data_IF_402061400304
#
_entry.id   IF_402061400304
#
_cell.length_a   1.000
_cell.length_b   1.000
_cell.length_c   1.000
_cell.angle_alpha   90.00
_cell.angle_beta   90.00
_cell.angle_gamma   90.00
#
_symmetry.space_group_name_H-M   'P 1'
#
loop_
_entity.id
_entity.type
_entity.pdbx_description
1 polymer ?
#
# COMPACT_ATOMS: atom_id res chain seq x y z
N UNK A 1 50.09 -61.68 -4.42
CA UNK A 1 49.85 -60.02 -4.24
C UNK A 1 48.17 -59.80 -5.00
N UNK A 2 47.20 -59.05 -4.21
CA UNK A 2 46.15 -58.67 -4.36
C UNK A 2 46.46 -57.04 -4.38
N UNK A 3 45.80 -56.75 -5.44
CA UNK A 3 45.93 -55.19 -5.50
C UNK A 3 44.08 -54.71 -5.31
N UNK A 4 44.13 -54.28 -4.21
CA UNK A 4 42.49 -53.30 -4.10
C UNK A 4 42.56 -52.05 -4.71
N UNK A 5 41.98 -51.76 -5.39
CA UNK A 5 41.57 -50.47 -5.97
C UNK A 5 40.57 -49.78 -5.17
N UNK A 6 40.66 -48.17 -4.34
CA UNK A 6 39.64 -47.68 -4.19
C UNK A 6 38.72 -46.94 -5.51
N UNK A 7 37.92 -47.18 -5.02
CA UNK A 7 36.84 -46.30 -6.24
C UNK A 7 36.40 -45.39 -4.76
N UNK A 8 36.61 -43.88 -5.18
CA UNK A 8 36.19 -42.71 -4.23
C UNK A 8 35.09 -42.15 -5.04
N UNK A 9 33.50 -42.14 -4.42
CA UNK A 9 32.70 -41.87 -4.90
C UNK A 9 32.38 -40.40 -4.29
N UNK A 10 32.49 -39.65 -5.59
CA UNK A 10 32.31 -37.76 -5.51
C UNK A 10 30.50 -37.78 -5.28
N UNK A 11 29.91 -37.48 -3.97
CA UNK A 11 28.93 -37.40 -3.59
C UNK A 11 28.67 -35.51 -4.20
N UNK A 12 28.09 -35.16 -5.39
CA UNK A 12 27.83 -33.92 -6.28
C UNK A 12 26.42 -33.29 -5.32
N UNK A 13 26.38 -32.63 -4.02
CA UNK A 13 25.51 -32.17 -3.44
C UNK A 13 24.63 -30.89 -4.63
N UNK A 14 24.01 -31.11 -4.75
CA UNK A 14 22.79 -29.70 -5.43
C UNK A 14 22.40 -29.05 -4.98
N UNK A 15 23.13 -27.98 -4.45
CA UNK A 15 21.86 -26.92 -4.03
C UNK A 15 20.83 -26.56 -5.17
N UNK A 16 19.69 -26.50 -4.24
CA UNK A 16 18.73 -26.17 -4.94
C UNK A 16 18.04 -24.84 -4.84
N UNK A 17 18.60 -23.50 -5.17
CA UNK A 17 18.35 -22.61 -5.31
C UNK A 17 16.60 -22.42 -5.51
N UNK A 18 16.19 -22.44 -4.72
CA UNK A 18 14.42 -22.02 -4.90
C UNK A 18 14.42 -20.79 -4.89
N UNK A 19 14.37 -19.99 -6.59
CA UNK A 19 13.91 -18.40 -6.53
C UNK A 19 12.26 -18.40 -6.26
N UNK A 20 12.07 -17.83 -5.12
CA UNK A 20 11.13 -17.74 -4.69
C UNK A 20 10.47 -16.38 -5.95
N UNK A 21 9.58 -16.80 -6.68
CA UNK A 21 8.47 -15.72 -7.63
C UNK A 21 7.96 -15.07 -6.71
N UNK A 22 8.48 -13.51 -6.45
CA UNK A 22 7.68 -12.40 -6.13
C UNK A 22 6.56 -12.04 -7.21
N UNK A 23 5.30 -13.00 -6.86
CA UNK A 23 4.08 -12.30 -7.55
C UNK A 23 3.67 -11.19 -6.67
N UNK A 24 4.25 -10.43 -7.65
CA UNK A 24 3.54 -8.49 -7.46
C UNK A 24 1.96 -8.93 -7.96
N UNK A 25 1.38 -8.96 -6.70
CA UNK A 25 -0.49 -8.84 -7.32
C UNK A 25 -0.33 -7.75 -7.92
N UNK A 26 -0.66 -7.81 -9.23
CA UNK A 26 -1.37 -6.96 -10.24
C UNK A 26 -3.00 -6.85 -9.61
N UNK A 27 -3.22 -6.01 -9.75
CA UNK A 27 -4.92 -5.45 -9.27
C UNK A 27 -5.83 -5.89 -10.30
N UNK A 28 -6.81 -7.03 -10.02
CA UNK A 28 -7.26 -7.18 -11.55
C UNK A 28 -7.92 -6.72 -11.57
N UNK A 29 -8.06 -6.37 -12.86
CA UNK A 29 -9.59 -5.86 -13.33
C UNK A 29 -10.65 -6.68 -13.35
N UNK A 30 -10.31 -7.62 -13.12
CA UNK A 30 -11.53 -9.24 -13.52
C UNK A 30 -12.86 -8.51 -12.47
N UNK A 31 -14.15 -8.84 -12.58
CA UNK A 31 -15.34 -8.24 -12.30
C UNK A 31 -16.05 -9.68 -11.07
N UNK A 32 -14.51 -10.23 -10.54
CA UNK A 32 -14.27 -11.10 -9.78
C UNK A 32 -14.46 -10.58 -8.42
N UNK A 33 -14.62 -11.27 -7.09
CA UNK A 33 -14.81 -10.83 -6.03
C UNK A 33 -13.26 -10.40 -5.81
N UNK A 34 -12.98 -9.31 -4.96
CA UNK A 34 -11.86 -8.71 -4.75
C UNK A 34 -12.01 -9.23 -2.88
N UNK A 35 -10.63 -10.06 -2.27
CA UNK A 35 -10.41 -9.98 -0.97
C UNK A 35 -9.15 -9.23 -0.71
N UNK A 36 -8.81 -8.58 0.54
CA UNK A 36 -7.38 -8.44 1.02
C UNK A 36 -7.66 -8.72 2.69
N UNK A 37 -6.36 -8.97 2.95
CA UNK A 37 -6.53 -8.60 4.76
C UNK A 37 -5.41 -7.89 4.76
N UNK A 38 -5.93 -6.73 5.57
CA UNK A 38 -4.75 -5.49 6.25
C UNK A 38 -3.50 -6.35 6.88
N UNK A 39 -3.63 -7.52 7.86
CA UNK A 39 -2.74 -7.89 8.38
C UNK A 39 -1.74 -8.27 7.52
N UNK A 40 -2.25 -9.13 6.36
CA UNK A 40 -1.44 -10.30 5.63
C UNK A 40 -0.96 -9.46 3.57
N UNK A 41 -1.12 -8.48 3.81
CA UNK A 41 -1.15 -7.83 2.80
C UNK A 41 0.59 -7.06 2.12
N UNK A 42 1.07 -7.38 1.40
CA UNK A 42 1.93 -6.81 0.87
C UNK A 42 2.01 -5.86 0.60
N UNK A 43 2.58 -4.65 1.28
CA UNK A 43 2.65 -3.12 0.89
C UNK A 43 3.89 -2.83 0.02
N UNK A 44 3.63 -1.67 -0.75
CA UNK A 44 5.26 -1.66 -1.88
C UNK A 44 5.13 0.03 -1.17
N UNK A 45 6.17 0.49 -1.00
CA UNK A 45 6.40 1.95 -0.87
C UNK A 45 6.53 2.56 -2.04
N UNK A 46 5.20 3.69 -2.36
CA UNK A 46 4.71 4.54 -3.69
C UNK A 46 5.53 6.04 -3.53
N UNK A 47 6.02 6.81 -2.28
CA UNK A 47 6.52 7.44 -1.79
C UNK A 47 6.96 7.87 -0.07
N UNK A 48 8.44 8.07 -0.06
CA UNK A 48 8.47 8.49 1.18
C UNK A 48 7.63 7.79 2.37
N UNK A 49 7.34 7.71 2.95
CA UNK A 49 6.54 7.40 3.99
C UNK A 49 5.04 7.26 3.94
N UNK A 50 4.64 6.61 2.40
CA UNK A 50 3.56 5.83 2.04
C UNK A 50 3.48 4.66 1.38
N UNK A 51 2.97 3.62 1.94
CA UNK A 51 2.86 2.53 0.92
C UNK A 51 1.72 2.02 1.05
N UNK A 52 1.37 1.20 -0.10
CA UNK A 52 0.09 0.98 -0.76
C UNK A 52 0.29 -0.26 -0.97
N UNK A 53 -1.16 -1.38 -1.05
CA UNK A 53 -1.43 -2.21 -1.46
C UNK A 53 -2.76 -2.78 -1.98
N UNK A 54 -2.72 -2.88 -3.17
CA UNK A 54 -3.95 -2.83 -4.31
C UNK A 54 -4.86 -3.77 -4.05
N UNK A 55 -6.13 -3.75 -3.45
CA UNK A 55 -7.07 -4.69 -3.58
C UNK A 55 -7.51 -4.86 -5.01
N UNK A 56 -8.33 -3.49 -5.88
CA UNK A 56 -8.55 -3.45 -7.04
C UNK A 56 -8.35 -2.57 -7.46
N UNK A 57 -8.33 -2.92 -8.93
CA UNK A 57 -8.11 -1.56 -9.66
C UNK A 57 -6.62 -1.69 -10.68
N UNK A 58 -6.40 -0.47 -11.02
CA UNK A 58 -5.34 0.05 -10.85
C UNK A 58 -5.23 1.67 -10.59
N UNK A 59 -4.45 2.12 -9.70
CA UNK A 59 -4.18 3.54 -9.10
C UNK A 59 -3.18 4.16 -10.36
N UNK A 60 -2.93 3.69 -11.09
CA UNK A 60 -2.28 4.40 -11.96
C UNK A 60 -2.60 4.66 -13.32
N UNK A 61 -3.69 3.72 -13.35
CA UNK A 61 -5.09 3.73 -14.91
C UNK A 61 -6.08 4.63 -14.41
N UNK A 62 -6.44 4.47 -13.60
CA UNK A 62 -7.95 4.56 -12.84
C UNK A 62 -8.47 4.72 -11.70
N UNK A 63 -9.74 3.86 -11.50
CA UNK A 63 -10.27 4.09 -10.50
C UNK A 63 -9.79 2.51 -9.66
N UNK A 64 -9.85 2.43 -8.55
CA UNK A 64 -8.92 1.96 -7.46
C UNK A 64 -9.61 1.67 -6.28
N UNK A 65 -9.24 0.31 -5.54
CA UNK A 65 -8.96 0.28 -3.81
C UNK A 65 -7.71 -0.38 -3.59
N UNK A 66 -7.19 0.90 -2.14
CA UNK A 66 -6.11 0.25 -1.98
C UNK A 66 -6.29 0.24 -0.35
N UNK A 67 -5.12 -0.51 0.19
CA UNK A 67 -4.69 -0.49 1.58
C UNK A 67 -3.72 0.36 1.62
N UNK A 68 -3.66 1.80 2.40
CA UNK A 68 -2.78 2.26 2.63
C UNK A 68 -2.20 2.95 3.69
N UNK A 69 -0.72 2.60 4.01
CA UNK A 69 -0.29 3.18 5.28
C UNK A 69 0.68 4.33 5.14
N UNK A 70 0.43 5.47 6.18
CA UNK A 70 1.20 6.26 6.57
C UNK A 70 1.89 5.99 7.66
N UNK A 71 3.05 5.70 7.59
CA UNK A 71 4.29 6.14 8.96
C UNK A 71 4.30 6.84 9.89
N UNK A 72 4.50 6.77 11.13
CA UNK A 72 4.04 7.94 12.68
C UNK A 72 4.68 8.74 12.11
N UNK A 73 3.70 10.49 12.08
CA UNK A 73 3.97 11.31 12.27
C UNK A 73 4.34 12.14 10.42
N UNK A 74 3.94 11.13 9.66
CA UNK A 74 3.91 11.38 8.09
C UNK A 74 2.78 12.74 7.64
N UNK A 75 3.36 13.31 6.96
CA UNK A 75 3.25 14.96 6.73
C UNK A 75 3.08 14.95 4.91
N UNK A 76 2.05 14.56 4.53
CA UNK A 76 2.16 15.02 3.28
C UNK A 76 2.15 16.45 2.37
N UNK A 77 2.25 17.41 3.60
CA UNK A 77 1.75 19.09 3.04
C UNK A 77 0.59 19.30 2.30
N UNK A 78 0.75 20.78 2.03
CA UNK A 78 -0.77 21.07 0.93
C UNK A 78 -0.88 20.60 -0.17
N UNK A 79 -2.15 19.59 -0.79
CA UNK A 79 -2.05 19.38 -1.81
C UNK A 79 -3.69 18.95 -2.61
N UNK A 80 -4.08 18.32 -3.55
CA UNK A 80 -5.25 17.89 -3.54
C UNK A 80 -4.66 17.30 -4.45
N UNK A 81 -6.18 15.99 -5.09
CA UNK A 81 -6.18 14.89 -5.78
C UNK A 81 -7.52 15.32 -6.91
N UNK A 82 -7.04 14.70 -8.28
CA UNK A 82 -7.61 15.04 -9.62
C UNK A 82 -8.99 14.28 -9.67
N UNK A 83 -9.23 13.50 -8.60
CA UNK A 83 -10.22 13.05 -8.88
C UNK A 83 -11.18 12.46 -7.02
N UNK A 84 -12.49 11.84 -7.01
CA UNK A 84 -12.82 11.87 -5.50
C UNK A 84 -11.74 10.89 -5.07
N UNK A 85 -11.78 10.95 -3.18
CA UNK A 85 -11.53 9.77 -2.36
C UNK A 85 -12.09 9.42 -1.23
N UNK A 86 -11.99 8.43 -0.85
CA UNK A 86 -13.20 8.12 -0.14
C UNK A 86 -12.23 7.06 0.79
N UNK A 87 -11.96 7.49 1.81
CA UNK A 87 -11.13 6.48 2.93
C UNK A 87 -11.85 5.94 4.23
N UNK A 88 -11.70 4.70 4.57
CA UNK A 88 -11.71 4.32 6.22
C UNK A 88 -10.55 3.69 6.54
N UNK A 89 -10.66 4.64 7.81
CA UNK A 89 -9.21 4.08 8.78
C UNK A 89 -9.51 3.07 9.80
N UNK A 90 -8.12 1.97 9.68
CA UNK A 90 -8.68 0.60 10.25
C UNK A 90 -7.78 0.84 11.57
N UNK A 91 -6.41 1.23 11.61
CA UNK A 91 -5.90 1.57 12.59
C UNK A 91 -5.12 3.22 12.52
N UNK A 92 -4.60 3.47 13.64
CA UNK A 92 -3.86 4.59 14.02
C UNK A 92 -4.87 5.94 13.76
N UNK A 93 -4.68 6.75 12.86
CA UNK A 93 -5.36 7.88 12.74
C UNK A 93 -4.89 8.30 11.55
N UNK A 94 -5.64 8.91 10.66
CA UNK A 94 -5.86 9.60 9.64
C UNK A 94 -5.89 11.18 9.56
N UNK A 95 -4.76 12.14 9.80
CA UNK A 95 -4.94 13.41 10.17
C UNK A 95 -4.87 14.42 9.11
N UNK A 96 -6.08 14.98 9.10
CA UNK A 96 -6.93 16.09 8.05
C UNK A 96 -7.07 17.76 8.53
N UNK A 97 -6.71 18.78 7.47
CA UNK A 97 -7.08 19.75 7.54
C UNK A 97 -7.16 20.81 6.03
N UNK A 98 -8.32 21.43 6.17
CA UNK A 98 -8.54 22.17 4.95
C UNK A 98 -8.94 23.48 5.61
N UNK A 99 -9.55 24.54 4.72
CA UNK A 99 -10.34 25.86 5.29
C UNK A 99 -10.96 25.84 6.60
N UNK A 100 -12.14 24.63 6.49
CA UNK A 100 -12.95 24.64 7.48
C UNK A 100 -12.56 24.00 8.95
N UNK A 101 -11.18 23.77 8.94
CA UNK A 101 -10.44 22.97 10.25
C UNK A 101 -9.88 21.99 10.21
N UNK A 102 -9.80 21.38 11.53
CA UNK A 102 -9.08 20.26 11.61
C UNK A 102 -9.89 19.06 11.88
N UNK A 103 -8.98 17.78 11.68
CA UNK A 103 -10.03 16.63 11.67
C UNK A 103 -9.16 15.43 12.18
N UNK A 104 -9.29 14.37 13.30
CA UNK A 104 -8.61 13.19 13.49
C UNK A 104 -9.43 11.84 13.10
N UNK A 105 -9.13 11.64 12.17
CA UNK A 105 -9.96 10.09 11.56
C UNK A 105 -9.85 9.06 12.29
N UNK A 106 -10.22 8.76 13.05
CA UNK A 106 -10.19 7.19 13.87
C UNK A 106 -10.43 6.30 13.56
N UNK A 107 -10.09 5.07 13.75
CA UNK A 107 -10.21 3.73 13.30
C UNK A 107 -11.71 3.60 13.16
N UNK A 108 -12.69 3.19 12.60
CA UNK A 108 -13.21 2.82 11.88
C UNK A 108 -14.14 4.48 11.45
N UNK A 109 -13.71 5.19 11.45
CA UNK A 109 -14.54 6.85 10.73
C UNK A 109 -13.96 6.08 9.19
N UNK A 110 -14.87 7.09 8.90
CA UNK A 110 -15.13 7.37 7.03
C UNK A 110 -14.44 8.99 6.91
N UNK A 111 -13.82 9.47 5.66
CA UNK A 111 -13.61 10.08 5.11
C UNK A 111 -13.96 10.58 3.98
N UNK A 112 -14.60 11.31 3.09
CA UNK A 112 -14.47 11.47 1.76
C UNK A 112 -14.32 12.75 1.69
N UNK A 113 -13.37 12.89 0.59
CA UNK A 113 -12.42 14.34 -0.10
C UNK A 113 -12.84 14.31 -1.71
N UNK A 114 -13.57 15.68 -2.18
CA UNK A 114 -14.19 15.89 -3.28
C UNK A 114 -12.59 15.72 -4.04
N UNK A 115 -12.82 15.83 -5.67
CA UNK A 115 -11.74 15.94 -6.52
C UNK A 115 -10.84 17.26 -6.20
N UNK A 116 -10.06 17.61 -6.33
CA UNK A 116 -9.49 19.34 -6.43
C UNK A 116 -9.72 20.38 -5.46
N UNK A 117 -10.09 19.42 -3.96
CA UNK A 117 -9.88 20.03 -3.01
C UNK A 117 -8.92 20.10 -2.11
N UNK A 118 -8.29 21.30 -1.70
CA UNK A 118 -7.02 22.14 -1.34
C UNK A 118 -7.43 21.40 0.25
N UNK A 119 -6.25 20.14 0.51
CA UNK A 119 -6.28 19.61 1.90
C UNK A 119 -5.17 19.78 2.54
N UNK A 120 -4.34 19.32 3.72
CA UNK A 120 -3.41 18.29 4.22
C UNK A 120 -4.13 17.66 4.64
N UNK A 121 -2.78 16.44 4.40
CA UNK A 121 -3.07 14.66 5.02
C UNK A 121 -1.94 14.49 6.50
N UNK A 122 -1.54 13.85 7.68
CA UNK A 122 -0.63 13.22 7.69
C UNK A 122 -1.30 12.06 8.42
N UNK A 123 -0.43 10.66 9.03
CA UNK A 123 -0.36 9.93 10.02
C UNK A 123 -0.11 10.67 11.69
N UNK A 124 -0.78 10.22 12.33
CA UNK A 124 -0.83 10.14 13.93
C UNK A 124 0.65 10.01 14.02
N UNK A 125 1.37 10.28 15.24
CA UNK A 125 2.85 11.04 15.73
C UNK A 125 3.37 9.69 15.78
N UNK A 126 2.33 8.83 16.77
CA UNK A 126 2.50 7.82 17.17
C UNK A 126 1.92 6.11 16.55
N UNK A 127 0.91 6.23 15.68
CA UNK A 127 0.24 5.24 15.45
C UNK A 127 0.66 5.33 14.09
N UNK A 128 0.91 6.34 13.39
CA UNK A 128 0.52 6.69 11.64
C UNK A 128 -0.95 6.15 11.21
N UNK A 129 -1.58 6.05 9.89
CA UNK A 129 -2.47 5.47 9.94
C UNK A 129 -2.14 4.36 8.99
N UNK A 130 -3.23 3.21 9.15
CA UNK A 130 -3.47 2.15 8.38
C UNK A 130 -5.49 2.34 7.76
N UNK A 131 -5.37 2.50 6.55
CA UNK A 131 -6.99 2.93 5.86
C UNK A 131 -6.88 2.27 4.62
N UNK A 132 -8.41 1.83 4.35
CA UNK A 132 -8.76 1.78 2.66
C UNK A 132 -9.08 2.90 2.05
N UNK A 133 -8.35 2.99 1.45
CA UNK A 133 -9.07 3.88 -0.42
C UNK A 133 -9.66 3.97 -1.06
N UNK A 134 -10.64 4.37 -1.42
CA UNK A 134 -11.30 4.50 -2.85
C UNK A 134 -10.79 5.47 -3.60
N UNK A 135 -10.65 5.48 -4.84
CA UNK A 135 -10.12 6.64 -5.85
C UNK A 135 -11.06 6.05 -6.76
N UNK A 136 -11.98 7.24 -7.34
CA UNK A 136 -12.81 7.40 -8.19
C UNK A 136 -12.19 7.42 -10.10
N UNK A 137 -10.64 7.58 -9.58
CA UNK A 137 -9.68 7.89 -10.83
C UNK A 137 -8.76 7.35 -10.45
N UNK A 138 -8.05 7.96 -11.63
CA UNK A 138 -6.17 7.61 -11.49
C UNK A 138 -5.95 8.19 -10.14
N UNK A 139 -4.78 7.55 -8.94
CA UNK A 139 -4.30 7.95 -8.15
C UNK A 139 -3.11 9.42 -8.31
N UNK A 140 -3.38 10.29 -8.18
CA UNK A 140 -2.50 11.20 -7.97
C UNK A 140 -2.59 12.23 -6.59
N UNK A 141 -1.08 13.40 -6.16
CA UNK A 141 -1.03 14.14 -5.77
C UNK A 141 -0.40 15.55 -6.23
N UNK A 142 -1.53 16.37 -6.03
CA UNK A 142 -0.97 17.20 -6.86
C UNK A 142 -0.86 18.75 -5.81
N UNK A 143 1.04 19.19 -5.46
CA UNK A 143 1.30 19.64 -4.20
C UNK A 143 0.51 21.28 -4.56
N UNK A 144 -0.35 21.90 -3.79
CA UNK A 144 -0.76 23.11 -3.90
C UNK A 144 0.22 24.09 -2.65
N UNK A 145 0.52 25.09 -4.09
CA UNK A 145 1.17 26.53 -4.19
C UNK A 145 0.45 27.07 -2.53
#
# INVERSE_FOLDING_TARGET
>A
MKKSTLVAGAVAMALAVTMGVVQAQTGSTDKGVAYASADKATFTEKMPGVSMAVVWGDPEKGAHGTLTKFIPGYDAGMHSHSSDLTLVVIRGAYLYKDEAGEKRVGAGDVLRIPGDHKHWSGGDKTDGALFYEEGAGKFDKIDAK
#
